data_IF_898348502564
#
_entry.id   IF_898348502564
#
_cell.length_a   1.000
_cell.length_b   1.000
_cell.length_c   1.000
_cell.angle_alpha   90.00
_cell.angle_beta   90.00
_cell.angle_gamma   90.00
#
_symmetry.space_group_name_H-M   'P 1'
#
loop_
_entity.id
_entity.type
_entity.pdbx_description
1 polymer ?
#
# COMPACT_ATOMS: atom_id res chain seq x y z
N UNK A 1 -7.70 29.32 17.28
CA UNK A 1 -8.29 29.37 16.55
C UNK A 1 -8.75 28.45 15.10
N UNK A 2 -9.94 28.88 15.14
CA UNK A 2 -10.36 27.82 13.56
C UNK A 2 -9.40 27.78 12.77
N UNK A 3 -9.23 26.19 12.19
CA UNK A 3 -8.25 25.88 11.26
C UNK A 3 -8.76 24.85 10.41
N UNK A 4 -8.61 24.74 9.06
CA UNK A 4 -9.14 23.52 8.04
C UNK A 4 -7.95 22.74 8.44
N UNK A 5 -8.77 21.52 8.74
CA UNK A 5 -8.36 20.28 8.83
C UNK A 5 -9.54 19.18 7.97
N UNK A 6 -8.33 18.33 7.76
CA UNK A 6 -9.21 17.11 6.82
C UNK A 6 -8.56 15.86 8.07
N UNK A 7 -9.53 15.29 8.53
CA UNK A 7 -9.40 13.71 8.92
C UNK A 7 -9.59 12.75 8.40
N UNK A 8 -9.12 11.46 8.72
CA UNK A 8 -9.85 10.28 7.83
C UNK A 8 -9.40 9.31 9.22
N UNK A 9 -10.85 8.47 9.04
CA UNK A 9 -10.99 7.20 10.16
C UNK A 9 -11.56 6.25 9.20
N UNK A 10 -11.57 5.20 9.91
CA UNK A 10 -12.70 3.99 9.68
C UNK A 10 -13.73 3.87 10.12
N UNK A 11 -14.72 4.24 9.20
CA UNK A 11 -16.43 4.02 9.45
C UNK A 11 -16.33 3.06 10.89
N UNK A 12 -16.68 3.11 12.16
CA UNK A 12 -17.27 2.34 12.63
C UNK A 12 -17.93 1.15 12.35
N UNK A 13 -17.76 0.07 12.95
CA UNK A 13 -19.01 -1.45 12.32
C UNK A 13 -18.54 -1.35 10.97
N UNK A 14 -17.85 -1.20 10.15
CA UNK A 14 -17.51 -1.46 8.31
C UNK A 14 -16.87 -2.38 8.44
N UNK A 15 -15.91 -2.68 9.09
CA UNK A 15 -15.14 -3.55 9.25
C UNK A 15 -15.65 -5.25 8.83
N UNK A 16 -15.55 -5.74 7.54
CA UNK A 16 -15.43 -6.88 7.92
C UNK A 16 -14.20 -8.20 6.55
N UNK A 17 -14.62 -9.20 7.53
CA UNK A 17 -13.21 -10.14 6.77
C UNK A 17 -13.92 -10.79 5.13
N UNK A 18 -13.18 -10.78 4.19
CA UNK A 18 -13.81 -11.20 3.09
C UNK A 18 -12.67 -12.25 2.62
N UNK A 19 -12.87 -13.04 1.99
CA UNK A 19 -11.56 -14.00 0.71
C UNK A 19 -11.06 -12.84 0.12
N UNK A 20 -10.21 -12.94 -0.09
CA UNK A 20 -8.63 -12.53 -0.51
C UNK A 20 -9.10 -13.24 -1.92
N UNK A 21 -9.63 -11.95 -2.97
CA UNK A 21 -9.54 -12.35 -4.33
C UNK A 21 -8.26 -12.25 -5.39
N UNK A 22 -7.87 -11.66 -4.94
CA UNK A 22 -6.17 -11.82 -5.40
C UNK A 22 -5.72 -13.35 -5.44
N UNK A 23 -5.87 -14.26 -4.58
CA UNK A 23 -5.69 -15.50 -4.34
C UNK A 23 -6.77 -16.60 -4.33
N UNK A 24 -7.80 -16.32 -4.22
CA UNK A 24 -8.88 -16.64 -4.71
C UNK A 24 -9.10 -17.66 -3.38
N UNK A 25 -9.01 -17.19 -1.88
CA UNK A 25 -8.77 -17.65 -0.58
C UNK A 25 -7.67 -18.98 -0.57
N UNK A 26 -6.80 -18.95 -1.66
CA UNK A 26 -5.75 -20.23 -1.21
C UNK A 26 -4.91 -19.29 0.08
N UNK A 27 -4.10 -18.31 -0.10
CA UNK A 27 -3.14 -17.27 0.57
C UNK A 27 -1.80 -17.54 -0.26
N UNK A 28 -1.91 -18.55 -1.15
CA UNK A 28 -0.84 -18.81 -2.13
C UNK A 28 -0.77 -18.79 -3.46
N UNK A 29 0.20 -18.42 -4.25
CA UNK A 29 0.38 -18.45 -5.73
C UNK A 29 1.50 -19.22 -6.29
N UNK A 30 1.37 -20.07 -7.72
CA UNK A 30 1.92 -20.95 -8.10
C UNK A 30 3.28 -19.86 -8.32
N UNK A 31 4.23 -20.50 -8.18
CA UNK A 31 5.88 -19.67 -8.72
C UNK A 31 5.58 -20.05 -10.04
N UNK A 32 5.87 -18.43 -10.30
CA UNK A 32 5.78 -18.15 -11.57
C UNK A 32 6.90 -19.17 -12.57
N UNK A 33 8.12 -19.24 -11.99
CA UNK A 33 9.28 -19.00 -12.71
C UNK A 33 9.44 -20.69 -12.94
N UNK A 34 9.10 -22.12 -11.82
CA UNK A 34 8.55 -22.68 -11.90
C UNK A 34 7.76 -23.42 -11.78
N UNK A 35 6.54 -22.73 -12.62
CA UNK A 35 5.15 -22.47 -12.62
C UNK A 35 4.03 -23.81 -11.64
N UNK A 36 4.40 -23.74 -10.36
CA UNK A 36 4.36 -24.63 -9.34
C UNK A 36 5.31 -25.86 -8.57
N UNK A 37 6.28 -25.91 -9.50
CA UNK A 37 6.65 -27.62 -9.57
C UNK A 37 7.94 -27.33 -8.31
N UNK A 38 8.51 -26.34 -7.90
CA UNK A 38 9.75 -26.00 -7.03
C UNK A 38 10.76 -26.49 -7.25
N UNK A 39 10.60 -27.19 -8.09
CA UNK A 39 12.50 -27.65 -8.83
C UNK A 39 12.11 -27.18 -10.61
N UNK A 40 14.22 -27.02 -10.90
CA UNK A 40 13.92 -26.45 -11.85
C UNK A 40 15.14 -27.37 -12.89
N UNK A 41 14.87 -27.63 -13.96
CA UNK A 41 15.84 -28.61 -14.91
C UNK A 41 17.86 -28.24 -14.47
N UNK A 42 18.34 -29.18 -14.80
CA UNK A 42 19.90 -28.62 -13.83
C UNK A 42 20.30 -28.22 -15.37
N UNK A 43 20.57 -26.54 -15.34
CA UNK A 43 21.35 -26.32 -16.55
C UNK A 43 22.17 -26.41 -17.30
N UNK A 44 23.37 -27.75 -15.75
CA UNK A 44 25.00 -28.13 -16.58
C UNK A 44 24.71 -29.44 -17.33
N UNK A 45 23.42 -30.65 -16.51
CA UNK A 45 23.26 -31.68 -17.57
C UNK A 45 21.86 -31.52 -18.19
N UNK A 46 21.24 -30.46 -18.51
CA UNK A 46 20.60 -30.81 -18.94
C UNK A 46 19.18 -31.28 -18.32
N UNK A 47 18.87 -31.70 -17.27
CA UNK A 47 18.22 -32.76 -17.02
C UNK A 47 18.34 -34.27 -17.36
N UNK A 48 19.92 -34.84 -17.63
CA UNK A 48 20.17 -36.54 -17.79
C UNK A 48 20.52 -36.60 -16.81
N UNK A 49 21.33 -35.93 -15.70
CA UNK A 49 21.96 -36.00 -14.21
C UNK A 49 23.37 -36.39 -14.67
N UNK A 50 23.86 -36.61 -15.98
CA UNK A 50 24.89 -37.22 -16.15
C UNK A 50 26.07 -35.99 -16.37
N UNK A 51 27.24 -36.22 -16.43
CA UNK A 51 28.25 -35.71 -16.79
C UNK A 51 28.63 -35.36 -18.55
N UNK A 52 28.92 -34.20 -18.86
CA UNK A 52 29.65 -34.21 -20.24
C UNK A 52 30.25 -35.31 -20.64
N UNK A 53 30.05 -35.82 -21.80
CA UNK A 53 31.00 -37.05 -22.22
C UNK A 53 30.71 -38.05 -21.68
N UNK A 54 29.51 -38.80 -21.08
CA UNK A 54 29.45 -39.88 -20.71
C UNK A 54 28.32 -40.46 -21.04
N UNK A 55 28.55 -41.97 -21.71
CA UNK A 55 27.71 -42.36 -22.52
C UNK A 55 26.40 -42.56 -21.69
N UNK A 56 25.06 -41.98 -21.99
CA UNK A 56 23.89 -42.22 -21.56
C UNK A 56 23.54 -43.83 -21.50
N UNK A 57 23.41 -44.26 -20.49
CA UNK A 57 22.71 -46.25 -20.72
C UNK A 57 21.35 -45.66 -21.65
N UNK A 58 21.51 -46.33 -22.90
CA UNK A 58 20.61 -46.14 -23.81
C UNK A 58 19.69 -46.92 -23.46
N UNK A 59 19.95 -48.11 -22.32
CA UNK A 59 18.94 -49.08 -21.68
C UNK A 59 18.13 -48.67 -20.82
N UNK A 60 18.48 -47.31 -19.87
CA UNK A 60 17.60 -46.68 -18.87
C UNK A 60 16.81 -45.37 -19.07
N UNK A 61 17.12 -45.13 -20.32
CA UNK A 61 16.54 -43.18 -20.38
C UNK A 61 16.02 -43.32 -21.45
N UNK A 62 15.25 -44.49 -22.26
CA UNK A 62 14.02 -44.22 -22.93
C UNK A 62 12.67 -45.41 -22.26
N UNK A 63 11.21 -45.00 -21.87
CA UNK A 63 10.44 -45.68 -21.78
C UNK A 63 10.02 -46.43 -23.58
N UNK A 64 10.28 -47.50 -23.77
CA UNK A 64 9.79 -48.15 -24.69
C UNK A 64 7.96 -47.32 -24.73
N UNK A 65 7.72 -46.27 -24.49
CA UNK A 65 6.88 -46.01 -24.78
C UNK A 65 6.63 -45.45 -26.48
N UNK A 66 5.90 -46.07 -27.58
CA UNK A 66 5.11 -46.12 -28.65
C UNK A 66 5.28 -44.48 -29.17
N UNK A 67 6.40 -44.71 -30.58
CA UNK A 67 6.97 -43.50 -31.23
C UNK A 67 5.68 -43.14 -32.05
N UNK A 68 4.22 -42.91 -31.61
CA UNK A 68 3.08 -42.15 -32.18
C UNK A 68 3.00 -40.89 -31.42
N UNK A 69 3.63 -40.44 -30.56
CA UNK A 69 3.29 -38.76 -29.68
C UNK A 69 4.87 -38.76 -29.98
N UNK A 70 5.49 -37.64 -31.02
CA UNK A 70 6.56 -37.11 -31.68
C UNK A 70 6.89 -36.09 -30.30
N UNK A 71 7.62 -35.99 -29.39
CA UNK A 71 8.24 -35.19 -28.66
C UNK A 71 9.76 -34.27 -29.26
N UNK A 72 9.55 -33.44 -30.29
CA UNK A 72 10.64 -32.81 -30.42
C UNK A 72 11.07 -32.10 -28.94
N UNK A 73 12.41 -31.99 -28.99
CA UNK A 73 13.32 -30.88 -27.93
C UNK A 73 13.50 -31.84 -26.91
N UNK A 74 14.54 -31.86 -26.93
CA UNK A 74 15.77 -31.63 -25.33
C UNK A 74 15.00 -31.84 -23.75
N UNK A 75 14.06 -32.29 -23.71
CA UNK A 75 13.04 -31.99 -22.35
C UNK A 75 12.83 -33.30 -21.82
N UNK A 76 13.83 -33.98 -20.75
CA UNK A 76 13.39 -34.87 -19.37
C UNK A 76 12.18 -34.69 -19.15
N UNK A 77 10.98 -35.10 -19.19
CA UNK A 77 10.19 -35.19 -17.83
C UNK A 77 10.74 -35.50 -16.66
N UNK A 78 10.21 -34.96 -15.69
CA UNK A 78 10.37 -35.56 -14.35
C UNK A 78 9.25 -36.27 -13.39
N UNK A 79 9.88 -36.61 -13.01
CA UNK A 79 8.69 -37.75 -12.01
C UNK A 79 9.02 -37.59 -10.37
N UNK A 80 8.04 -37.33 -9.15
CA UNK A 80 7.76 -37.07 -8.42
C UNK A 80 7.89 -38.22 -7.68
N UNK A 81 8.57 -38.46 -6.58
CA UNK A 81 8.30 -39.65 -5.77
C UNK A 81 7.79 -39.20 -4.33
N UNK A 82 7.13 -38.88 -3.78
CA UNK A 82 7.00 -38.27 -2.54
C UNK A 82 6.51 -36.92 -2.61
N UNK A 83 6.51 -35.95 -1.19
CA UNK A 83 6.48 -34.62 -2.06
C UNK A 83 7.86 -33.79 -1.75
N UNK A 84 9.04 -34.45 -1.89
CA UNK A 84 10.36 -33.57 -1.19
C UNK A 84 11.81 -34.74 -2.68
N UNK A 85 11.28 -35.91 -3.07
CA UNK A 85 11.98 -36.03 -3.96
C UNK A 85 12.03 -35.80 -5.67
N UNK A 86 12.38 -35.52 -6.11
CA UNK A 86 11.86 -35.19 -7.94
C UNK A 86 13.35 -35.46 -8.55
N UNK A 87 13.21 -35.66 -9.45
CA UNK A 87 14.26 -36.41 -10.50
C UNK A 87 13.41 -36.32 -12.00
N UNK A 88 14.24 -35.80 -12.83
CA UNK A 88 14.66 -36.14 -13.96
C UNK A 88 14.10 -37.43 -14.40
N UNK A 89 13.16 -37.90 -15.37
CA UNK A 89 12.99 -39.17 -16.01
C UNK A 89 13.89 -40.00 -16.37
N UNK A 90 14.37 -41.12 -16.44
CA UNK A 90 15.27 -41.41 -16.82
C UNK A 90 16.94 -41.04 -16.54
N UNK A 91 16.76 -40.45 -15.28
CA UNK A 91 18.08 -40.27 -14.54
C UNK A 91 18.72 -41.25 -13.79
N UNK A 92 20.27 -41.50 -13.45
CA UNK A 92 20.43 -42.33 -12.58
C UNK A 92 19.89 -42.53 -11.07
N UNK A 93 19.01 -41.48 -10.84
CA UNK A 93 18.84 -41.32 -9.65
C UNK A 93 17.00 -41.55 -9.70
N UNK A 94 16.50 -41.28 -10.52
CA UNK A 94 15.29 -41.99 -11.14
C UNK A 94 15.33 -43.51 -11.03
N UNK A 95 16.15 -43.91 -11.94
CA UNK A 95 16.62 -45.73 -11.76
C UNK A 95 16.49 -46.41 -10.83
N UNK A 96 17.53 -45.15 -9.53
CA UNK A 96 17.97 -45.91 -8.76
C UNK A 96 16.71 -45.80 -7.44
N UNK A 97 15.85 -45.04 -7.37
CA UNK A 97 14.41 -44.73 -6.70
C UNK A 97 13.46 -45.82 -6.89
N UNK A 98 13.23 -46.09 -8.85
CA UNK A 98 12.57 -47.13 -8.54
C UNK A 98 13.29 -48.91 -8.44
N UNK A 99 14.31 -48.96 -8.64
CA UNK A 99 15.09 -50.29 -8.66
C UNK A 99 15.76 -50.86 -7.27
N UNK A 100 15.95 -49.98 -6.54
CA UNK A 100 17.03 -49.76 -5.36
C UNK A 100 18.24 -50.01 -5.13
N UNK A 101 18.59 -50.34 -6.35
CA UNK A 101 20.00 -50.16 -7.00
C UNK A 101 20.88 -49.25 -7.53
N UNK A 102 22.12 -48.84 -7.40
CA UNK A 102 23.15 -48.41 -8.69
C UNK A 102 23.03 -48.84 -10.02
N UNK A 103 23.26 -47.93 -11.08
CA UNK A 103 22.99 -48.44 -12.05
C UNK A 103 24.46 -49.58 -12.62
N UNK A 104 24.19 -50.75 -13.31
CA UNK A 104 25.23 -51.26 -13.42
C UNK A 104 26.80 -50.28 -14.30
N UNK A 105 27.70 -50.09 -13.68
CA UNK A 105 29.01 -49.53 -14.68
C UNK A 105 28.74 -47.68 -14.70
N UNK A 106 27.97 -47.31 -13.78
CA UNK A 106 28.17 -45.86 -13.73
C UNK A 106 28.49 -45.30 -12.22
N UNK A 107 29.77 -44.72 -11.62
CA UNK A 107 30.24 -44.55 -10.77
C UNK A 107 29.75 -43.54 -10.49
N UNK A 108 30.21 -42.77 -8.97
CA UNK A 108 29.59 -41.45 -8.71
C UNK A 108 30.47 -40.23 -9.07
N UNK A 109 31.46 -40.95 -9.93
CA UNK A 109 32.09 -39.71 -11.08
C UNK A 109 31.93 -39.29 -12.14
N UNK A 110 30.73 -40.22 -12.53
CA UNK A 110 30.13 -39.99 -13.83
C UNK A 110 28.74 -39.21 -13.72
N UNK A 111 28.35 -38.93 -12.70
CA UNK A 111 27.51 -38.25 -12.00
C UNK A 111 27.70 -36.85 -12.33
N UNK A 112 26.40 -36.01 -12.74
CA UNK A 112 26.60 -34.64 -12.50
C UNK A 112 27.21 -34.00 -11.37
N UNK A 113 27.97 -33.17 -11.02
CA UNK A 113 28.35 -32.85 -10.18
C UNK A 113 27.70 -31.64 -9.23
N UNK A 114 26.85 -31.28 -10.12
CA UNK A 114 25.73 -29.90 -9.66
C UNK A 114 24.46 -30.55 -8.98
N UNK A 115 24.24 -31.85 -9.80
CA UNK A 115 22.55 -32.07 -9.12
C UNK A 115 22.95 -33.58 -8.14
N UNK A 116 24.08 -33.61 -8.71
CA UNK A 116 24.81 -35.34 -8.22
C UNK A 116 23.54 -36.25 -8.43
N UNK A 117 23.44 -36.52 -10.03
CA UNK A 117 22.45 -37.37 -10.58
C UNK A 117 21.19 -36.87 -10.61
N UNK A 118 20.59 -36.01 -10.18
CA UNK A 118 19.05 -36.01 -10.04
C UNK A 118 18.51 -35.30 -11.45
N UNK A 119 19.50 -35.20 -12.54
CA UNK A 119 19.00 -33.99 -13.46
C UNK A 119 17.97 -32.31 -13.07
N UNK A 120 17.59 -32.44 -11.83
CA UNK A 120 17.42 -31.31 -11.49
C UNK A 120 17.49 -30.47 -9.97
N UNK A 121 17.63 -29.08 -9.95
CA UNK A 121 17.47 -28.21 -8.63
C UNK A 121 16.54 -27.71 -8.34
N UNK A 122 16.83 -27.58 -7.29
CA UNK A 122 15.57 -26.52 -6.04
C UNK A 122 14.91 -25.51 -6.95
N UNK A 123 14.00 -24.77 -7.44
CA UNK A 123 13.68 -23.53 -8.42
C UNK A 123 14.62 -22.66 -6.88
N UNK A 124 15.41 -21.65 -7.72
CA UNK A 124 16.04 -20.24 -6.48
C UNK A 124 14.92 -19.59 -6.02
N UNK A 125 14.09 -19.15 -6.95
CA UNK A 125 12.79 -18.36 -6.52
C UNK A 125 11.95 -18.67 -5.31
N UNK A 126 11.53 -20.09 -5.55
CA UNK A 126 10.29 -20.34 -4.55
C UNK A 126 11.02 -21.06 -3.36
N UNK A 127 12.54 -21.52 -3.56
CA UNK A 127 13.09 -22.43 -2.44
C UNK A 127 12.59 -23.84 -2.67
N UNK A 128 12.30 -24.38 -3.46
CA UNK A 128 11.69 -25.99 -3.25
C UNK A 128 10.18 -25.38 -3.17
N UNK A 129 9.67 -24.87 -2.62
CA UNK A 129 8.15 -24.91 -2.38
C UNK A 129 7.36 -25.39 -3.21
N UNK A 130 7.80 -24.87 -4.48
CA UNK A 130 6.39 -24.48 -5.46
C UNK A 130 5.70 -23.32 -5.64
N UNK A 131 5.12 -22.75 -4.16
CA UNK A 131 4.10 -21.53 -3.92
C UNK A 131 4.82 -20.42 -3.52
N UNK A 132 4.27 -19.35 -3.36
CA UNK A 132 4.46 -18.18 -3.07
C UNK A 132 3.24 -17.51 -1.89
N UNK A 133 3.94 -17.22 -0.99
CA UNK A 133 2.53 -16.33 -0.19
C UNK A 133 2.06 -15.35 -1.01
N UNK A 134 0.88 -15.50 -0.97
CA UNK A 134 0.08 -13.86 -1.47
C UNK A 134 0.57 -13.04 -0.75
N UNK A 135 0.45 -11.65 -1.60
CA UNK A 135 1.16 -10.28 -1.06
C UNK A 135 -0.04 -9.84 -1.23
N UNK A 136 -1.24 -9.66 -1.44
CA UNK A 136 -2.42 -8.98 -0.98
C UNK A 136 -2.87 -9.36 0.06
N UNK A 137 -2.60 -10.39 0.66
CA UNK A 137 -3.28 -11.36 1.97
C UNK A 137 -2.04 -11.28 3.18
N UNK A 138 -0.92 -11.45 2.69
CA UNK A 138 0.10 -11.99 3.22
C UNK A 138 0.08 -13.44 3.60
N UNK A 139 -0.48 -14.28 2.93
CA UNK A 139 -0.38 -15.29 3.33
C UNK A 139 -1.72 -16.02 3.97
N UNK A 140 -2.69 -15.37 3.92
CA UNK A 140 -4.08 -15.62 5.24
C UNK A 140 -5.19 -16.20 4.57
N UNK A 141 -4.93 -16.07 2.94
CA UNK A 141 -6.34 -15.94 2.02
C UNK A 141 -7.42 -15.29 2.11
N UNK A 142 -7.31 -14.56 3.12
CA UNK A 142 -8.57 -13.76 3.45
C UNK A 142 -8.00 -11.71 3.83
N UNK A 143 -8.87 -11.14 3.54
CA UNK A 143 -8.26 -9.46 3.53
C UNK A 143 -9.18 -8.66 4.46
N UNK A 144 -9.03 -7.73 5.52
CA UNK A 144 -9.57 -7.07 6.01
C UNK A 144 -10.42 -5.96 5.10
N UNK A 145 -11.72 -5.29 4.81
CA UNK A 145 -11.92 -4.61 4.39
C UNK A 145 -12.74 -3.20 5.29
N UNK A 146 -12.72 -2.21 4.91
CA UNK A 146 -13.66 -1.19 5.56
C UNK A 146 -13.99 -0.14 5.15
N UNK A 147 -14.96 0.77 5.17
CA UNK A 147 -15.38 1.92 4.81
C UNK A 147 -14.30 3.00 5.42
N UNK A 148 -13.64 4.13 4.64
CA UNK A 148 -12.96 5.07 4.83
C UNK A 148 -13.83 6.09 4.95
N UNK A 149 -13.60 7.04 5.68
CA UNK A 149 -14.28 8.20 5.97
C UNK A 149 -13.53 9.46 5.83
N UNK A 150 -13.83 10.73 4.64
CA UNK A 150 -12.54 11.66 4.69
C UNK A 150 -13.47 12.73 5.26
N UNK A 151 -12.98 13.37 6.65
CA UNK A 151 -14.10 14.58 7.58
C UNK A 151 -13.40 15.78 6.83
N UNK A 152 -14.05 16.94 6.62
CA UNK A 152 -13.81 17.80 5.85
C UNK A 152 -13.71 18.97 6.77
N UNK A 153 -12.95 19.38 7.68
CA UNK A 153 -13.46 20.42 8.74
C UNK A 153 -13.11 22.09 7.73
N UNK A 154 -13.50 22.50 7.56
CA UNK A 154 -13.45 24.43 6.80
C UNK A 154 -14.19 25.57 7.95
N UNK A 155 -13.23 26.14 8.23
CA UNK A 155 -13.23 27.66 8.50
C UNK A 155 -13.59 28.91 7.70
N UNK A 156 -15.22 28.88 7.78
CA UNK A 156 -15.75 30.31 6.81
C UNK A 156 -15.68 31.28 7.93
N UNK A 157 -14.72 32.59 7.43
CA UNK A 157 -14.18 33.43 8.11
C UNK A 157 -14.75 34.73 7.27
N UNK A 158 -15.62 35.88 7.97
CA UNK A 158 -15.97 36.84 7.54
C UNK A 158 -15.51 38.55 8.20
N UNK A 159 -15.23 39.23 7.85
CA UNK A 159 -14.17 40.17 8.64
C UNK A 159 -15.01 41.14 8.43
N UNK A 160 -15.52 42.83 8.95
CA UNK A 160 -15.63 43.72 8.69
C UNK A 160 -14.85 44.84 9.49
N UNK A 161 -14.34 46.21 9.04
CA UNK A 161 -13.64 46.59 9.60
C UNK A 161 -14.61 48.37 9.61
N UNK A 162 -14.73 49.10 10.20
CA UNK A 162 -15.48 50.55 10.50
C UNK A 162 -14.62 51.60 9.80
N UNK A 163 -15.27 52.63 9.17
CA UNK A 163 -14.38 53.50 8.40
C UNK A 163 -13.55 53.48 9.80
N UNK A 164 -12.25 54.07 9.07
CA UNK A 164 -11.04 54.51 10.09
C UNK A 164 -9.99 55.14 8.57
N UNK A 165 -9.37 56.18 9.38
CA UNK A 165 -7.95 56.77 8.29
C UNK A 165 -7.00 56.13 7.90
N UNK A 166 -7.24 54.63 8.51
CA UNK A 166 -5.94 53.74 8.34
C UNK A 166 -6.28 52.67 7.11
N UNK A 167 -6.03 52.65 6.25
CA UNK A 167 -5.90 51.82 4.85
C UNK A 167 -6.22 50.33 5.78
N UNK A 168 -7.22 49.75 5.19
CA UNK A 168 -7.68 48.05 5.38
C UNK A 168 -6.56 46.85 5.71
N UNK A 169 -5.66 47.35 4.59
CA UNK A 169 -4.48 45.96 4.63
C UNK A 169 -3.48 46.31 6.21
N UNK A 170 -3.54 47.53 6.44
CA UNK A 170 -2.98 46.99 7.51
C UNK A 170 -3.69 47.07 9.03
N UNK A 171 -5.15 46.85 8.53
CA UNK A 171 -5.66 46.75 9.73
C UNK A 171 -6.13 44.60 10.36
N UNK A 172 -5.77 44.35 8.82
CA UNK A 172 -5.27 42.48 8.15
C UNK A 172 -4.60 42.37 9.53
N UNK A 173 -3.79 42.90 10.00
CA UNK A 173 -2.17 42.20 10.87
C UNK A 173 -2.01 43.61 11.77
N UNK A 174 -3.18 43.94 12.27
CA UNK A 174 -2.72 45.01 13.39
C UNK A 174 -2.96 44.25 14.36
N UNK A 175 -2.10 44.44 15.71
CA UNK A 175 -3.04 43.57 16.65
C UNK A 175 -3.60 44.37 17.55
N UNK A 176 -5.30 43.86 18.06
CA UNK A 176 -5.69 44.74 18.91
C UNK A 176 -6.03 44.12 20.03
N UNK A 177 -7.21 44.58 20.76
CA UNK A 177 -7.93 44.55 22.23
C UNK A 177 -8.80 43.57 21.89
N UNK A 178 -9.53 42.60 22.19
CA UNK A 178 -10.10 41.59 21.72
C UNK A 178 -11.46 42.41 23.07
N UNK A 179 -12.97 42.96 22.80
CA UNK A 179 -13.58 43.63 23.69
C UNK A 179 -15.30 42.88 23.98
N UNK A 180 -15.44 41.47 22.90
CA UNK A 180 -16.17 40.91 22.61
C UNK A 180 -15.62 39.53 22.43
N UNK A 181 -16.22 38.43 22.83
CA UNK A 181 -16.26 37.30 22.18
C UNK A 181 -17.42 36.15 22.40
N UNK A 182 -17.62 35.93 21.42
CA UNK A 182 -19.13 34.60 22.06
C UNK A 182 -18.81 33.65 20.84
N UNK A 183 -18.40 32.22 21.48
CA UNK A 183 -18.28 31.22 20.61
C UNK A 183 -19.35 30.03 20.99
N UNK A 184 -20.54 29.68 19.83
CA UNK A 184 -21.43 28.62 20.60
C UNK A 184 -22.02 27.79 19.24
N UNK A 185 -22.20 26.83 19.27
CA UNK A 185 -22.54 25.94 17.85
C UNK A 185 -23.66 26.81 17.33
N UNK A 186 -24.62 27.53 17.71
CA UNK A 186 -25.56 28.78 16.66
C UNK A 186 -25.20 30.24 17.52
N UNK A 187 -24.67 31.28 16.78
CA UNK A 187 -24.74 32.52 17.45
C UNK A 187 -25.53 33.24 17.19
N UNK A 188 -26.18 34.42 18.20
CA UNK A 188 -27.24 35.24 17.40
C UNK A 188 -26.28 36.59 16.66
N UNK A 189 -27.24 37.29 15.61
CA UNK A 189 -26.50 38.58 15.33
C UNK A 189 -25.94 39.44 16.47
N UNK A 190 -25.19 39.70 16.71
CA UNK A 190 -25.25 41.00 17.58
C UNK A 190 -26.21 42.89 16.93
N UNK A 191 -26.66 42.94 18.60
CA UNK A 191 -27.65 43.80 18.11
C UNK A 191 -27.70 45.26 18.96
N UNK A 192 -26.92 45.12 20.25
CA UNK A 192 -27.28 46.24 20.92
C UNK A 192 -25.48 46.60 20.73
N UNK A 193 -24.96 46.86 20.03
CA UNK A 193 -23.43 47.18 19.79
C UNK A 193 -23.21 48.84 19.71
N UNK A 194 -22.85 49.49 20.25
CA UNK A 194 -23.12 51.47 20.23
C UNK A 194 -22.71 51.80 18.65
N UNK A 195 -22.13 50.89 18.28
CA UNK A 195 -21.87 51.34 16.15
C UNK A 195 -22.75 50.91 15.74
N UNK A 196 -23.76 51.30 14.68
CA UNK A 196 -24.88 50.60 14.28
C UNK A 196 -24.68 49.64 13.11
N UNK A 197 -23.23 50.36 12.56
CA UNK A 197 -22.58 49.28 11.44
C UNK A 197 -22.59 47.99 11.77
N UNK A 198 -21.57 48.08 13.05
CA UNK A 198 -20.97 46.56 13.53
C UNK A 198 -22.25 45.61 13.57
N UNK A 199 -23.72 46.17 13.96
CA UNK A 199 -24.76 45.73 14.15
C UNK A 199 -25.32 44.77 13.17
N UNK A 200 -25.36 45.73 11.80
CA UNK A 200 -26.11 45.30 10.58
C UNK A 200 -24.92 44.53 9.87
N UNK A 201 -23.73 44.19 9.84
CA UNK A 201 -22.46 43.25 9.06
C UNK A 201 -22.79 42.08 10.27
N UNK A 202 -23.10 42.00 11.48
CA UNK A 202 -22.63 40.67 12.23
C UNK A 202 -24.41 40.00 12.00
N UNK A 203 -25.60 40.71 11.41
CA UNK A 203 -26.81 40.14 11.06
C UNK A 203 -26.15 39.45 9.67
N UNK A 204 -26.11 40.56 8.56
CA UNK A 204 -25.68 39.94 7.67
C UNK A 204 -24.25 38.82 7.79
N UNK A 205 -23.38 38.25 8.27
CA UNK A 205 -22.94 37.66 8.38
C UNK A 205 -23.06 36.20 8.95
N UNK A 206 -24.07 35.95 10.20
CA UNK A 206 -24.74 35.62 10.75
C UNK A 206 -26.05 34.64 9.06
N UNK A 207 -26.35 35.43 8.67
CA UNK A 207 -27.30 35.42 7.65
C UNK A 207 -26.69 34.48 6.35
N UNK A 208 -25.36 35.19 5.93
CA UNK A 208 -24.50 34.53 4.97
C UNK A 208 -23.98 32.78 5.32
N UNK A 209 -23.61 32.83 6.85
CA UNK A 209 -22.90 31.65 7.03
C UNK A 209 -23.75 30.38 7.08
N UNK A 210 -25.09 31.09 8.01
CA UNK A 210 -26.00 30.09 7.99
C UNK A 210 -26.15 29.72 6.40
N UNK A 211 -26.73 30.26 5.44
CA UNK A 211 -27.25 30.05 4.24
C UNK A 211 -25.69 28.85 3.64
N UNK A 212 -24.58 29.60 3.62
CA UNK A 212 -23.69 28.50 3.32
C UNK A 212 -23.41 27.37 3.66
N UNK A 213 -23.94 26.87 4.94
CA UNK A 213 -23.82 25.81 5.44
C UNK A 213 -24.84 25.11 5.78
N UNK A 214 -26.43 25.66 5.39
CA UNK A 214 -27.50 25.06 5.37
C UNK A 214 -27.66 23.76 4.40
N UNK A 215 -28.14 22.24 5.07
CA UNK A 215 -28.14 21.68 3.80
C UNK A 215 -26.90 20.92 3.54
N UNK A 216 -25.98 21.48 3.55
CA UNK A 216 -24.62 20.62 2.55
C UNK A 216 -23.78 20.51 4.10
N UNK A 217 -23.66 20.98 5.39
CA UNK A 217 -22.98 20.89 6.18
C UNK A 217 -22.95 21.13 7.40
N UNK A 218 -22.68 20.32 8.73
CA UNK A 218 -23.31 20.39 9.88
C UNK A 218 -22.61 21.20 10.58
N UNK A 219 -22.67 22.39 11.02
CA UNK A 219 -21.85 23.97 11.80
C UNK A 219 -21.31 22.83 13.32
N UNK A 220 -20.65 22.78 13.52
CA UNK A 220 -19.77 22.53 14.95
C UNK A 220 -19.54 23.74 15.90
N UNK A 221 -19.04 24.90 15.49
CA UNK A 221 -18.74 25.76 16.31
C UNK A 221 -18.28 27.11 15.56
N UNK A 222 -19.72 28.72 16.06
CA UNK A 222 -19.19 29.40 15.46
C UNK A 222 -18.76 30.49 16.43
N UNK A 223 -17.82 31.20 16.34
CA UNK A 223 -17.04 32.40 16.85
C UNK A 223 -17.78 33.91 16.33
N UNK A 224 -18.40 34.93 17.25
CA UNK A 224 -18.05 35.94 17.00
C UNK A 224 -17.24 37.12 18.09
N UNK A 225 -16.57 37.64 17.11
CA UNK A 225 -15.71 38.71 18.56
C UNK A 225 -15.44 39.90 17.82
N UNK A 226 -15.45 40.77 18.79
CA UNK A 226 -15.29 42.36 18.07
C UNK A 226 -13.57 42.81 18.47
N UNK A 227 -12.79 43.52 18.01
CA UNK A 227 -11.20 43.58 17.76
C UNK A 227 -11.35 45.06 17.91
N UNK A 228 -10.81 45.97 19.03
CA UNK A 228 -10.71 47.00 18.98
C UNK A 228 -8.95 47.27 18.23
N UNK A 229 -8.45 47.73 17.07
CA UNK A 229 -7.06 48.36 17.23
C UNK A 229 -7.25 49.51 18.00
N UNK A 230 -6.18 49.94 19.02
CA UNK A 230 -5.79 50.92 19.18
C UNK A 230 -4.81 51.88 18.44
N UNK A 231 -4.65 53.16 18.18
CA UNK A 231 -3.94 53.89 17.18
C UNK A 231 -2.64 53.76 18.01
N UNK A 232 -1.73 52.90 17.62
CA UNK A 232 -0.29 52.96 18.07
C UNK A 232 0.20 53.97 17.65
N UNK A 233 0.32 55.40 18.02
CA UNK A 233 1.35 56.41 17.44
C UNK A 233 2.55 56.13 17.77
N UNK A 234 3.22 55.71 17.27
CA UNK A 234 4.90 55.45 17.43
C UNK A 234 5.37 56.85 17.00
N UNK A 235 5.20 57.90 18.12
CA UNK A 235 5.90 58.82 17.99
C UNK A 235 7.50 57.98 18.26
N UNK A 236 8.05 57.83 16.79
CA UNK A 236 9.91 58.20 16.81
C UNK A 236 9.97 59.20 16.72
N UNK A 237 10.41 59.80 18.13
CA UNK A 237 11.56 60.94 18.16
C UNK A 237 12.69 60.53 17.55
N UNK A 238 13.09 60.47 16.79
CA UNK A 238 14.71 60.54 15.31
C UNK A 238 15.55 61.67 16.65
N UNK A 239 16.31 61.11 17.31
CA UNK A 239 17.41 61.80 18.06
C UNK A 239 18.26 61.85 17.04
N UNK A 240 18.89 62.69 16.16
CA UNK A 240 19.72 62.88 15.82
C UNK A 240 20.91 63.02 17.01
N UNK A 241 22.00 62.43 16.93
CA UNK A 241 23.00 62.39 17.40
C UNK A 241 24.33 62.07 16.62
N UNK A 242 24.53 63.60 15.55
CA UNK A 242 26.05 63.95 15.76
C UNK A 242 26.61 64.07 15.97
N UNK A 243 28.06 63.11 15.89
CA UNK A 243 29.71 63.51 15.89
C UNK A 243 30.10 62.54 15.15
#
# INVERSE_FOLDING_TARGET
MFSDQVRVMEMPGSSSINACSACNSEGTYHCFYCRGLGTDKCNFCRGTGMKAGVAHPAVYTHPMADLSRGYASSSTAMVRHGANQVYGLGTPMHFMSKTGVPPPGIGTHDLCYMCHGRGVKECHHCKGGGKKPCTACCGTGSVRNFTKLKIYFKTERSEFFTQSEVPEKLLYHASGKEIFSEEQPYVLPITKYPVEEVNEKSKQFCAQHLQNSMGMCRVIRVRDFIVFTNRSSNRRSVSEKGT
#
